data_IF_630292274392
#
_entry.id   IF_630292274392
#
_cell.length_a   1.000
_cell.length_b   1.000
_cell.length_c   1.000
_cell.angle_alpha   90.00
_cell.angle_beta   90.00
_cell.angle_gamma   90.00
#
_symmetry.space_group_name_H-M   'P 1'
#
loop_
_entity.id
_entity.type
_entity.pdbx_description
1 polymer ?
#
# COMPACT_ATOMS: atom_id res chain seq x y z
N UNK A 1 -19.15 -36.50 75.21
CA UNK A 1 -19.61 -35.64 74.72
C UNK A 1 -19.18 -35.12 73.35
N UNK A 2 -19.48 -35.25 72.37
CA UNK A 2 -18.93 -34.80 71.23
C UNK A 2 -19.96 -33.51 70.41
N UNK A 3 -19.19 -32.82 70.03
CA UNK A 3 -20.09 -32.48 68.63
C UNK A 3 -19.25 -32.46 67.67
N UNK A 4 -19.47 -33.04 66.22
CA UNK A 4 -19.14 -32.92 65.07
C UNK A 4 -19.27 -31.45 64.45
N UNK A 5 -18.12 -31.42 63.49
CA UNK A 5 -18.09 -29.99 62.85
C UNK A 5 -18.07 -30.65 61.01
N UNK A 6 -18.76 -30.41 60.70
CA UNK A 6 -19.21 -30.33 59.43
C UNK A 6 -18.08 -29.50 58.12
N UNK A 7 -17.09 -30.53 57.52
CA UNK A 7 -16.25 -29.83 56.77
C UNK A 7 -17.01 -29.61 54.93
N UNK A 8 -17.38 -28.31 54.98
CA UNK A 8 -17.82 -27.67 53.91
C UNK A 8 -16.96 -27.75 52.66
N UNK A 9 -17.18 -28.62 51.66
CA UNK A 9 -16.25 -28.58 50.94
C UNK A 9 -16.59 -27.04 49.75
N UNK A 10 -16.00 -26.32 49.10
CA UNK A 10 -16.24 -25.42 48.78
C UNK A 10 -15.82 -25.26 46.89
N UNK A 11 -16.59 -26.08 46.50
CA UNK A 11 -16.52 -26.36 44.80
C UNK A 11 -16.13 -24.75 44.03
N UNK A 12 -14.55 -24.53 44.13
CA UNK A 12 -14.35 -23.70 43.43
C UNK A 12 -14.65 -23.43 41.49
N UNK A 13 -15.63 -22.70 41.21
CA UNK A 13 -15.83 -22.53 39.67
C UNK A 13 -14.72 -21.94 39.06
N UNK A 14 -13.74 -22.70 38.45
CA UNK A 14 -12.51 -21.60 37.44
C UNK A 14 -13.67 -21.32 36.31
N UNK A 15 -13.60 -20.41 36.47
CA UNK A 15 -13.98 -19.22 34.99
C UNK A 15 -13.03 -19.19 34.01
N UNK A 16 -13.24 -19.91 32.70
CA UNK A 16 -12.41 -19.57 31.46
C UNK A 16 -12.59 -18.37 31.00
N UNK A 17 -11.92 -17.54 31.51
CA UNK A 17 -11.81 -16.24 30.46
C UNK A 17 -11.60 -16.19 28.74
N UNK A 18 -12.72 -16.71 28.03
CA UNK A 18 -12.00 -16.56 26.77
C UNK A 18 -11.87 -15.66 26.46
N UNK A 19 -10.58 -15.56 25.63
CA UNK A 19 -9.93 -14.10 25.28
C UNK A 19 -10.60 -13.98 23.83
N UNK A 20 -11.67 -13.26 23.74
CA UNK A 20 -11.57 -13.11 22.26
C UNK A 20 -10.75 -12.18 21.33
N UNK A 21 -10.15 -12.96 20.15
CA UNK A 21 -9.42 -12.64 19.44
C UNK A 21 -10.12 -11.36 18.74
N UNK A 22 -9.51 -10.18 19.25
CA UNK A 22 -10.61 -8.99 18.22
C UNK A 22 -9.72 -9.28 16.70
N UNK A 23 -10.55 -9.86 15.94
CA UNK A 23 -10.27 -9.78 14.46
C UNK A 23 -10.40 -7.86 14.25
N UNK A 24 -9.66 -7.31 14.07
CA UNK A 24 -9.66 -6.24 13.62
C UNK A 24 -10.34 -6.28 11.66
N UNK A 25 -11.67 -6.23 11.99
CA UNK A 25 -12.38 -6.15 10.75
C UNK A 25 -11.36 -4.73 10.34
N UNK A 26 -10.92 -4.93 9.01
CA UNK A 26 -10.38 -3.57 8.38
C UNK A 26 -11.41 -3.03 7.92
N UNK A 27 -11.62 -1.70 8.12
CA UNK A 27 -12.93 -1.27 7.58
C UNK A 27 -12.54 -1.15 6.14
N UNK A 28 -13.88 -1.81 5.48
CA UNK A 28 -13.44 -1.79 3.70
C UNK A 28 -14.72 -0.20 3.61
N UNK A 29 -14.38 0.72 4.46
CA UNK A 29 -14.93 1.67 3.99
C UNK A 29 -13.99 2.16 2.07
N UNK A 30 -14.76 2.84 1.35
CA UNK A 30 -14.11 3.33 -0.02
C UNK A 30 -12.86 3.99 0.41
N UNK A 31 -11.43 3.62 -0.12
CA UNK A 31 -10.42 4.43 -0.15
C UNK A 31 -10.79 5.65 -0.38
N UNK A 32 -10.35 6.84 0.22
CA UNK A 32 -10.18 8.31 0.00
C UNK A 32 -8.48 8.52 -0.73
N UNK A 33 -8.40 9.72 -1.64
CA UNK A 33 -7.37 9.97 -2.08
C UNK A 33 -7.73 11.65 -2.11
N UNK A 34 -6.35 12.29 -1.69
CA UNK A 34 -6.39 13.51 -1.61
C UNK A 34 -5.82 14.30 -2.21
N UNK A 35 -6.08 15.22 -3.59
CA UNK A 35 -5.25 15.40 -3.85
C UNK A 35 -5.48 16.89 -4.62
N UNK A 36 -4.22 18.17 -4.49
CA UNK A 36 -5.01 19.42 -4.33
C UNK A 36 -5.28 19.84 -3.74
N UNK A 37 -6.18 19.32 -2.24
CA UNK A 37 -6.95 20.03 -1.53
C UNK A 37 -8.98 19.61 -1.40
N UNK A 38 -8.78 17.90 -3.14
CA UNK A 38 -9.51 17.39 -2.57
C UNK A 38 -10.07 15.81 -2.91
N UNK A 39 -10.76 15.81 -2.08
CA UNK A 39 -10.94 14.59 -1.66
C UNK A 39 -11.64 13.25 -2.88
N UNK A 40 -11.22 12.70 -3.63
CA UNK A 40 -11.65 11.71 -4.23
C UNK A 40 -12.16 10.12 -3.36
N UNK A 41 -13.28 10.24 -3.63
CA UNK A 41 -13.58 8.89 -3.35
C UNK A 41 -13.06 7.72 -4.33
N UNK A 42 -12.68 6.51 -4.04
CA UNK A 42 -12.46 5.44 -5.03
C UNK A 42 -13.73 4.56 -4.53
N UNK A 43 -13.62 3.85 -5.71
CA UNK A 43 -14.53 3.07 -6.28
C UNK A 43 -14.56 1.55 -5.12
N UNK A 44 -15.53 0.96 -4.66
CA UNK A 44 -15.83 -0.06 -4.15
C UNK A 44 -14.60 -0.98 -4.54
N UNK A 45 -13.75 -1.34 -3.35
CA UNK A 45 -12.37 -2.59 -3.83
C UNK A 45 -11.49 -2.06 -4.51
N UNK A 46 -11.66 -1.01 -5.00
CA UNK A 46 -10.33 -0.04 -5.64
C UNK A 46 -8.94 -0.08 -4.71
N UNK A 47 -7.98 -0.53 -4.05
CA UNK A 47 -6.82 -0.12 -3.17
C UNK A 47 -6.19 0.98 -3.62
N UNK A 48 -5.91 2.12 -2.41
CA UNK A 48 -4.56 3.13 -2.82
C UNK A 48 -3.34 2.31 -2.15
N UNK A 49 -2.44 2.42 -2.95
CA UNK A 49 -1.06 1.90 -2.64
C UNK A 49 -0.16 3.06 -2.76
N UNK A 50 0.58 3.40 -1.24
CA UNK A 50 1.41 4.19 -1.04
C UNK A 50 3.09 4.03 -1.38
N UNK A 51 3.56 4.72 -2.05
CA UNK A 51 4.83 4.35 -1.89
C UNK A 51 5.86 6.15 -2.17
N UNK A 52 6.80 5.78 -1.21
CA UNK A 52 7.14 7.06 -0.86
C UNK A 52 8.43 7.04 -1.31
N UNK A 53 8.68 8.01 -1.61
CA UNK A 53 10.54 8.42 -2.29
C UNK A 53 11.08 9.48 -1.17
N UNK A 54 12.07 9.04 -1.23
CA UNK A 54 12.80 10.42 0.20
C UNK A 54 14.40 10.15 0.12
N UNK A 55 14.94 10.86 0.39
CA UNK A 55 16.77 10.69 0.56
C UNK A 55 17.11 10.97 1.86
N UNK A 56 17.83 9.62 2.27
CA UNK A 56 18.76 9.56 3.76
C UNK A 56 19.80 9.56 3.86
N UNK A 57 20.40 10.25 4.54
CA UNK A 57 22.53 10.10 4.75
C UNK A 57 22.57 9.14 4.42
N UNK A 58 22.54 7.93 4.46
CA UNK A 58 22.87 6.91 3.59
C UNK A 58 22.92 6.31 2.07
N UNK A 59 21.59 7.11 1.27
CA UNK A 59 21.39 6.72 0.12
C UNK A 59 19.53 7.18 0.15
N UNK A 60 19.10 7.23 -1.42
CA UNK A 60 17.82 7.41 -1.26
C UNK A 60 17.10 5.98 -1.62
N UNK A 61 15.80 6.16 -0.80
CA UNK A 61 14.87 5.00 -0.84
C UNK A 61 13.42 4.62 -1.64
N UNK A 62 13.09 3.65 -1.80
CA UNK A 62 11.47 3.93 -2.29
C UNK A 62 10.80 3.01 -0.84
N UNK A 63 9.78 3.58 -0.52
CA UNK A 63 9.49 2.39 0.94
C UNK A 63 7.71 2.45 0.61
N UNK A 64 7.20 1.20 0.42
CA UNK A 64 7.93 0.37 -0.19
C UNK A 64 8.31 0.03 -1.30
N UNK A 65 9.90 -0.78 -1.34
CA UNK A 65 10.33 -1.01 -3.22
C UNK A 65 9.46 -1.64 -4.26
N UNK A 66 8.56 -2.62 -3.00
CA UNK A 66 7.96 -3.33 -4.12
C UNK A 66 6.22 -3.95 -3.29
N UNK A 67 5.75 -3.52 -4.49
CA UNK A 67 4.37 -3.65 -4.26
C UNK A 67 3.37 -4.87 -4.91
N UNK A 68 2.37 -5.16 -4.35
CA UNK A 68 1.31 -5.77 -5.15
C UNK A 68 0.36 -5.22 -5.34
N UNK A 69 0.30 -5.37 -6.63
CA UNK A 69 -1.26 -4.79 -7.11
C UNK A 69 -2.47 -5.38 -7.91
N UNK A 70 -3.67 -4.89 -8.00
CA UNK A 70 -4.79 -5.52 -8.96
C UNK A 70 -4.87 -4.62 -10.28
N UNK A 71 -5.67 -5.48 -11.08
CA UNK A 71 -6.68 -4.38 -11.78
C UNK A 71 -7.50 -3.55 -11.66
N UNK A 72 -7.08 -2.47 -11.82
CA UNK A 72 -8.15 -1.07 -11.15
C UNK A 72 -7.80 -0.45 -9.66
N UNK A 73 -6.52 -0.70 -8.77
CA UNK A 73 -6.44 -0.67 -7.95
C UNK A 73 -5.60 1.05 -8.52
N UNK A 74 -5.12 2.03 -7.18
CA UNK A 74 -4.45 2.96 -7.89
C UNK A 74 -3.37 2.86 -7.29
N UNK A 75 -1.85 3.26 -7.24
CA UNK A 75 -0.58 3.76 -6.70
C UNK A 75 -0.72 5.19 -6.41
N UNK A 76 0.03 5.57 -5.49
CA UNK A 76 0.39 7.03 -5.41
C UNK A 76 1.76 6.95 -4.59
N UNK A 77 2.61 7.89 -5.93
CA UNK A 77 3.97 8.03 -5.41
C UNK A 77 3.98 9.28 -4.50
N UNK A 78 4.27 9.19 -3.46
CA UNK A 78 4.45 11.01 -2.38
C UNK A 78 6.15 11.13 -2.26
N UNK A 79 6.40 12.46 -2.78
CA UNK A 79 8.02 12.94 -2.02
C UNK A 79 8.19 13.37 -0.58
N UNK A 80 8.91 12.26 -0.17
CA UNK A 80 8.87 12.27 1.60
C UNK A 80 9.90 13.77 1.98
N UNK A 81 10.13 13.82 1.16
CA UNK A 81 11.22 15.41 1.34
C UNK A 81 11.25 16.18 0.15
N UNK A 82 12.02 17.62 0.84
CA UNK A 82 12.31 18.92 -0.45
C UNK A 82 12.40 18.38 -1.83
N UNK A 83 13.18 17.57 -2.10
CA UNK A 83 14.67 17.46 -3.30
C UNK A 83 13.53 16.93 -4.08
N UNK A 84 14.49 16.74 -5.36
CA UNK A 84 13.65 16.32 -6.53
C UNK A 84 13.27 15.25 -7.24
N UNK A 85 12.61 15.13 -7.21
CA UNK A 85 12.34 13.54 -7.41
C UNK A 85 11.60 13.56 -9.16
N UNK A 86 11.87 12.00 -9.40
CA UNK A 86 11.14 11.64 -11.01
C UNK A 86 11.23 10.65 -10.96
N UNK A 87 10.09 10.01 -11.02
CA UNK A 87 9.66 8.54 -11.18
C UNK A 87 9.53 8.31 -12.80
N UNK A 88 10.05 7.27 -13.36
CA UNK A 88 9.49 6.55 -14.12
C UNK A 88 9.64 5.41 -14.21
N UNK A 89 8.72 4.92 -15.26
CA UNK A 89 8.76 2.58 -15.63
C UNK A 89 9.87 2.65 -16.75
N UNK A 90 10.75 1.81 -16.53
CA UNK A 90 11.69 1.34 -17.01
C UNK A 90 11.15 0.45 -18.70
N UNK A 91 10.96 1.47 -19.42
CA UNK A 91 10.37 0.82 -20.78
C UNK A 91 11.15 -0.51 -21.15
N UNK A 92 12.17 -0.54 -21.09
CA UNK A 92 13.39 -1.67 -21.39
C UNK A 92 13.03 -2.86 -20.79
N UNK A 93 12.23 -3.03 -19.67
CA UNK A 93 11.92 -4.07 -18.91
C UNK A 93 10.44 -4.46 -18.55
N UNK A 94 9.64 -3.52 -19.27
CA UNK A 94 8.22 -3.44 -19.21
C UNK A 94 7.38 -4.06 -20.53
N UNK A 95 6.77 -5.74 -20.01
CA UNK A 95 6.10 -6.35 -21.37
C UNK A 95 5.29 -5.64 -22.13
N UNK A 96 5.14 -5.89 -23.16
CA UNK A 96 4.72 -5.31 -24.52
C UNK A 96 3.58 -4.60 -24.37
N UNK A 97 2.48 -5.01 -23.73
CA UNK A 97 0.91 -4.66 -22.94
C UNK A 97 1.37 -3.55 -21.99
N UNK A 98 2.20 -3.69 -20.52
CA UNK A 98 2.56 -3.14 -19.83
C UNK A 98 2.79 -1.86 -20.42
N UNK A 99 3.58 -1.60 -21.41
CA UNK A 99 4.37 -0.59 -21.76
C UNK A 99 3.18 0.06 -22.73
N UNK A 100 2.50 -0.47 -23.19
CA UNK A 100 1.45 0.11 -24.22
C UNK A 100 0.16 0.48 -23.62
N UNK A 101 -0.33 0.08 -22.36
CA UNK A 101 -0.86 0.63 -21.18
C UNK A 101 -0.67 2.03 -20.43
N UNK A 102 0.50 1.93 -20.30
CA UNK A 102 0.87 3.15 -19.79
C UNK A 102 1.38 3.90 -21.00
N UNK A 103 1.77 4.17 -22.34
CA UNK A 103 2.04 4.89 -23.39
C UNK A 103 0.59 5.50 -23.47
N UNK A 104 -0.35 4.28 -23.19
CA UNK A 104 -1.55 5.03 -24.16
C UNK A 104 -2.36 5.74 -22.86
N UNK A 105 -2.18 5.33 -21.37
CA UNK A 105 -2.49 6.69 -20.22
C UNK A 105 -2.02 7.45 -19.97
N UNK A 106 -0.75 7.85 -20.47
CA UNK A 106 0.82 8.82 -20.04
C UNK A 106 0.96 8.76 -18.89
N UNK A 107 0.93 7.68 -18.43
CA UNK A 107 1.66 7.38 -16.82
C UNK A 107 3.06 6.31 -17.16
N UNK A 108 3.94 6.51 -18.29
CA UNK A 108 5.18 6.63 -18.28
C UNK A 108 6.43 6.71 -17.27
N UNK A 109 5.55 8.37 -16.98
CA UNK A 109 6.88 9.18 -16.10
C UNK A 109 6.08 10.19 -14.82
N UNK A 110 6.43 10.50 -14.60
CA UNK A 110 5.54 11.66 -13.67
C UNK A 110 6.17 12.76 -14.09
N UNK A 111 5.27 14.23 -13.59
CA UNK A 111 5.80 15.08 -13.51
C UNK A 111 7.42 15.53 -12.04
N UNK A 112 8.16 16.19 -12.37
CA UNK A 112 9.11 16.74 -11.40
C UNK A 112 8.18 16.80 -10.13
N UNK A 113 8.52 16.39 -9.12
CA UNK A 113 8.15 16.20 -7.13
C UNK A 113 9.38 16.77 -6.57
N UNK A 114 9.08 18.22 -6.45
CA UNK A 114 9.94 19.25 -6.14
C UNK A 114 10.03 19.78 -4.36
N UNK A 115 8.76 19.09 -3.79
CA UNK A 115 8.17 19.65 -2.60
C UNK A 115 7.82 18.08 -1.91
N UNK A 116 8.81 18.01 -0.47
CA UNK A 116 7.71 17.20 0.17
C UNK A 116 6.33 17.38 0.14
N UNK A 117 5.68 15.94 0.27
CA UNK A 117 4.13 16.02 0.03
C UNK A 117 3.60 16.04 -1.22
N UNK A 118 4.06 16.13 -2.32
CA UNK A 118 3.80 16.08 -3.96
C UNK A 118 3.51 14.82 -3.89
N UNK A 119 3.17 14.84 -4.68
CA UNK A 119 2.14 13.21 -5.30
C UNK A 119 2.28 13.12 -6.29
N UNK A 120 2.38 11.80 -7.40
CA UNK A 120 2.22 11.56 -8.71
C UNK A 120 1.28 10.29 -8.19
N UNK A 121 0.18 10.13 -9.13
CA UNK A 121 -0.69 8.99 -8.69
C UNK A 121 -1.12 8.45 -10.56
N UNK A 122 -1.10 7.33 -10.23
CA UNK A 122 -1.09 6.35 -11.28
C UNK A 122 -2.95 5.37 -11.00
N UNK A 123 -3.47 5.11 -12.12
CA UNK A 123 -4.44 4.26 -11.77
C UNK A 123 -4.60 2.85 -13.12
N UNK A 124 -4.19 1.94 -12.20
CA UNK A 124 -4.61 0.37 -13.00
C UNK A 124 -5.67 -0.27 -13.36
N UNK A 125 -6.20 0.95 -14.04
CA UNK A 125 -7.96 0.33 -14.58
C UNK A 125 -7.49 0.27 -15.95
N UNK A 126 -7.42 -1.47 -15.90
CA UNK A 126 -7.55 -1.87 -17.27
C UNK A 126 -5.87 -2.32 -17.85
N UNK A 127 -5.01 -1.99 -16.47
CA UNK A 127 -3.78 -2.53 -16.60
C UNK A 127 -3.63 -4.36 -16.71
N UNK A 128 -2.62 -4.43 -17.70
CA UNK A 128 -2.47 -6.10 -17.73
C UNK A 128 -1.41 -6.57 -16.80
N UNK A 129 -1.77 -8.03 -16.35
CA UNK A 129 -0.84 -8.22 -15.63
C UNK A 129 0.19 -8.58 -15.77
N UNK A 130 1.33 -8.36 -14.82
CA UNK A 130 2.64 -8.36 -15.14
C UNK A 130 3.60 -7.68 -14.54
N UNK A 131 4.50 -7.46 -14.55
CA UNK A 131 5.60 -6.33 -13.89
C UNK A 131 6.12 -5.42 -14.67
N UNK A 132 6.02 -4.23 -13.44
CA UNK A 132 6.08 -2.64 -13.64
C UNK A 132 7.44 -2.43 -13.14
N UNK A 133 8.50 -2.36 -13.68
CA UNK A 133 9.55 -1.81 -12.78
C UNK A 133 9.43 -0.65 -13.29
N UNK A 134 10.15 0.38 -12.20
CA UNK A 134 10.44 1.98 -12.13
C UNK A 134 11.33 2.02 -11.45
N UNK A 135 11.59 3.57 -11.90
CA UNK A 135 13.13 3.63 -11.01
C UNK A 135 12.91 5.52 -10.88
N UNK A 136 13.28 6.34 -9.88
CA UNK A 136 13.78 7.30 -9.40
C UNK A 136 14.68 7.74 -9.91
N UNK A 137 14.91 8.43 -11.29
CA UNK A 137 15.95 9.12 -12.56
C UNK A 137 16.72 9.95 -11.76
N UNK A 138 16.47 10.47 -10.71
CA UNK A 138 17.29 11.35 -9.89
C UNK A 138 18.18 10.64 -9.27
N UNK A 139 17.81 10.03 -8.52
CA UNK A 139 18.61 8.81 -7.62
C UNK A 139 18.45 7.65 -7.40
N UNK A 140 18.45 7.01 -8.98
CA UNK A 140 18.73 5.33 -9.67
C UNK A 140 17.95 4.63 -8.29
N UNK A 141 17.28 4.98 -7.50
CA UNK A 141 16.36 4.00 -6.72
C UNK A 141 15.49 2.92 -7.21
N UNK A 142 15.09 1.74 -7.25
CA UNK A 142 14.40 0.83 -8.20
C UNK A 142 13.56 0.52 -7.42
N UNK A 143 12.12 0.46 -7.81
CA UNK A 143 10.87 -0.18 -7.08
C UNK A 143 10.39 -1.52 -8.75
N UNK A 144 9.10 -2.33 -7.98
CA UNK A 144 8.49 -2.87 -8.60
C UNK A 144 7.15 -2.94 -8.56
N UNK A 145 6.28 -2.51 -9.16
CA UNK A 145 4.89 -3.15 -9.33
C UNK A 145 4.75 -4.27 -9.98
N UNK A 146 4.34 -5.09 -9.35
CA UNK A 146 3.49 -6.96 -9.70
C UNK A 146 1.93 -6.63 -9.83
N UNK A 147 1.11 -6.49 -11.07
CA UNK A 147 0.15 -6.51 -11.47
C UNK A 147 -0.39 -7.70 -11.22
N UNK A 148 -1.30 -8.27 -10.70
CA UNK A 148 -1.89 -9.92 -10.64
C UNK A 148 -3.53 -9.33 -10.43
N UNK A 149 -3.75 -10.84 -9.88
CA UNK A 149 -5.05 -11.24 -9.43
C UNK A 149 -4.77 -10.58 -7.95
N UNK A 150 -6.20 -10.04 -7.14
CA UNK A 150 -6.32 -10.15 -5.78
C UNK A 150 -5.67 -11.68 -4.93
N UNK A 151 -4.67 -11.92 -4.27
CA UNK A 151 -4.79 -13.00 -3.23
C UNK A 151 -5.83 -12.35 -2.50
N UNK A 152 -7.03 -13.81 -2.34
CA UNK A 152 -8.02 -13.91 -1.42
C UNK A 152 -7.30 -14.29 0.05
#
# INVERSE_FOLDING_TARGET
MTPAGSFRVLAGVALFVIGGACDREVDSGPATLELEGDTIQLEAGVRLIDVTVETKPDGSELEPAGVEAAPGDVVRFTAGDGRLHAIAFESDLLGAEARAFLEQTGQLRSPPLVSAGMQWVITLNGAPPGDYPFICTTHGVRGIIVVGPRSR
#
